data_IF_407771558218
#
_entry.id   IF_407771558218
#
_cell.length_a   1.000
_cell.length_b   1.000
_cell.length_c   1.000
_cell.angle_alpha   90.00
_cell.angle_beta   90.00
_cell.angle_gamma   90.00
#
_symmetry.space_group_name_H-M   'P 1'
#
loop_
_entity.id
_entity.type
_entity.pdbx_description
1 polymer ?
#
# COMPACT_ATOMS: atom_id res chain seq x y z
N UNK A 1 -9.68 1.73 11.15
CA UNK A 1 -8.24 1.92 11.11
C UNK A 1 -7.90 -0.10 10.46
N UNK A 2 -8.59 -0.39 9.43
CA UNK A 2 -8.85 -1.64 9.18
C UNK A 2 -7.80 -2.90 9.07
N UNK A 3 -7.73 -4.01 9.65
CA UNK A 3 -7.23 -5.24 9.25
C UNK A 3 -5.68 -5.49 8.95
N UNK A 4 -5.09 -4.99 9.21
CA UNK A 4 -3.43 -5.05 8.94
C UNK A 4 -2.72 -6.07 9.80
N UNK A 5 -3.83 -5.65 11.11
CA UNK A 5 -3.15 -6.89 12.48
C UNK A 5 -3.33 -8.63 11.60
N UNK A 6 -5.07 -8.62 11.12
CA UNK A 6 -5.03 -10.06 10.57
C UNK A 6 -4.09 -10.67 9.41
N UNK A 7 -3.72 -9.67 8.35
CA UNK A 7 -3.12 -10.57 7.45
C UNK A 7 -1.83 -10.43 7.03
N UNK A 8 -1.24 -9.30 7.68
CA UNK A 8 0.15 -9.14 8.27
C UNK A 8 1.03 -9.52 8.85
N UNK A 9 0.34 -9.53 10.01
CA UNK A 9 1.08 -9.85 11.48
C UNK A 9 1.77 -8.68 12.36
N UNK A 10 1.86 -8.81 13.76
CA UNK A 10 2.34 -7.74 14.21
C UNK A 10 2.88 -6.59 13.59
N UNK A 11 4.34 -7.96 13.03
CA UNK A 11 5.43 -6.80 11.85
C UNK A 11 4.68 -5.33 10.94
N UNK A 12 3.96 -6.24 10.22
CA UNK A 12 3.08 -5.96 9.08
C UNK A 12 2.44 -4.15 9.43
N UNK A 13 1.40 -4.20 10.57
CA UNK A 13 1.29 -3.33 11.21
C UNK A 13 2.03 -1.97 11.98
N UNK A 14 3.07 -2.84 12.20
CA UNK A 14 3.78 -1.64 12.61
C UNK A 14 4.50 -0.67 11.90
N UNK A 15 4.95 -1.28 10.08
CA UNK A 15 5.68 -0.96 9.68
C UNK A 15 4.84 0.33 8.96
N UNK A 16 3.21 -0.37 8.95
CA UNK A 16 1.99 0.52 7.96
C UNK A 16 1.79 1.55 9.03
N UNK A 17 1.73 1.78 10.59
CA UNK A 17 1.65 2.86 11.20
C UNK A 17 2.85 3.88 11.58
N UNK A 18 3.98 3.49 11.46
CA UNK A 18 5.10 3.86 10.99
C UNK A 18 5.18 4.72 9.65
N UNK A 19 4.94 4.33 8.58
CA UNK A 19 4.72 4.94 7.11
C UNK A 19 3.45 5.89 7.11
N UNK A 20 2.64 5.72 7.53
CA UNK A 20 1.31 6.65 8.33
C UNK A 20 1.81 7.83 9.08
N UNK A 21 2.58 8.00 9.98
CA UNK A 21 3.18 8.90 11.00
C UNK A 21 3.74 9.54 10.42
N UNK A 22 5.27 9.07 9.38
CA UNK A 22 6.21 9.40 8.43
C UNK A 22 5.21 10.84 7.65
N UNK A 23 4.41 10.09 6.69
CA UNK A 23 3.52 11.23 5.63
C UNK A 23 2.69 12.05 6.23
N UNK A 24 1.59 11.72 7.80
CA UNK A 24 1.45 12.66 8.38
C UNK A 24 1.89 14.05 8.80
N UNK A 25 3.71 13.40 9.38
CA UNK A 25 4.75 14.80 9.76
C UNK A 25 5.40 15.16 8.81
N UNK A 26 5.44 14.87 7.39
CA UNK A 26 5.39 15.22 6.30
C UNK A 26 4.43 16.34 5.44
N UNK A 27 3.38 15.99 5.55
CA UNK A 27 2.43 17.15 5.57
C UNK A 27 1.75 18.07 6.64
N UNK A 28 2.31 17.31 7.31
CA UNK A 28 2.01 19.09 9.15
C UNK A 28 2.65 19.74 8.74
N UNK A 29 4.39 19.18 8.44
CA UNK A 29 5.13 20.14 8.51
C UNK A 29 5.21 21.86 8.01
N UNK A 30 4.24 21.85 6.86
CA UNK A 30 4.12 22.77 5.87
C UNK A 30 5.40 23.26 4.50
N UNK A 31 6.36 21.95 4.96
CA UNK A 31 7.55 22.11 4.01
C UNK A 31 7.22 21.52 2.42
N UNK A 32 6.14 20.82 2.49
CA UNK A 32 5.36 20.52 0.98
C UNK A 32 4.40 21.62 0.14
N UNK A 33 4.85 22.19 -1.14
CA UNK A 33 3.65 22.81 -1.86
C UNK A 33 2.34 21.55 -1.77
N UNK A 34 1.30 22.07 -1.49
CA UNK A 34 0.19 21.20 -1.82
C UNK A 34 -0.52 20.43 -2.77
N UNK A 35 0.35 20.93 -4.38
CA UNK A 35 0.84 20.47 -5.46
C UNK A 35 1.86 19.20 -5.28
N UNK A 36 2.59 19.67 -4.46
CA UNK A 36 3.96 18.03 -4.21
C UNK A 36 3.32 17.24 -3.08
N UNK A 37 2.22 17.85 -2.14
CA UNK A 37 1.53 16.77 -1.41
C UNK A 37 0.07 15.91 -2.20
N UNK A 38 -0.47 16.32 -3.44
CA UNK A 38 -1.14 15.61 -3.82
C UNK A 38 -0.31 14.46 -4.88
N UNK A 39 0.92 15.03 -5.58
CA UNK A 39 1.25 14.41 -6.18
C UNK A 39 2.22 12.72 -6.14
N UNK A 40 2.50 13.22 -4.58
CA UNK A 40 2.44 12.12 -3.71
C UNK A 40 1.58 11.04 -3.11
N UNK A 41 0.45 11.63 -2.46
CA UNK A 41 -0.99 11.14 -2.62
C UNK A 41 -1.26 9.85 -3.80
N UNK A 42 -1.26 10.59 -5.15
CA UNK A 42 -1.18 9.87 -6.17
C UNK A 42 -0.01 8.51 -6.30
N UNK A 43 0.91 9.11 -6.13
CA UNK A 43 2.16 8.01 -6.01
C UNK A 43 1.71 6.41 -4.98
N UNK A 44 1.28 6.97 -4.23
CA UNK A 44 0.71 6.20 -3.56
C UNK A 44 -0.67 5.00 -3.56
N UNK A 45 -1.39 6.10 -4.25
CA UNK A 45 -2.18 5.10 -5.08
C UNK A 45 -2.12 4.00 -5.98
N UNK A 46 -0.92 4.49 -6.84
CA UNK A 46 -1.24 4.12 -8.15
C UNK A 46 0.17 2.89 -7.60
N UNK A 47 1.13 3.12 -6.69
CA UNK A 47 1.56 1.64 -5.64
C UNK A 47 0.83 0.97 -5.10
N UNK A 48 -0.34 1.15 -4.83
CA UNK A 48 -1.25 0.03 -4.44
C UNK A 48 -1.86 -0.74 -5.61
N UNK A 49 -2.44 0.27 -6.66
CA UNK A 49 -2.68 -0.86 -7.58
C UNK A 49 -1.87 -1.42 -8.51
N UNK A 50 -0.66 -1.43 -8.48
CA UNK A 50 0.28 -2.25 -8.94
C UNK A 50 0.50 -3.50 -8.49
N UNK A 51 0.25 -2.98 -6.69
CA UNK A 51 0.50 -4.35 -6.25
C UNK A 51 -0.97 -5.48 -6.17
N UNK A 52 -2.09 -4.54 -6.18
CA UNK A 52 -3.28 -5.83 -6.50
C UNK A 52 -3.14 -6.18 -7.73
N UNK A 53 -2.92 -5.38 -8.86
CA UNK A 53 -2.57 -5.70 -10.34
C UNK A 53 -1.47 -7.25 -10.04
N UNK A 54 -0.54 -7.37 -9.55
CA UNK A 54 0.41 -8.01 -9.69
C UNK A 54 0.08 -9.85 -8.85
N UNK A 55 -0.75 -9.35 -7.80
CA UNK A 55 -1.34 -10.69 -7.08
C UNK A 55 -2.71 -10.71 -7.47
N UNK A 56 -3.61 -10.33 -8.36
CA UNK A 56 -4.04 -10.70 -9.53
C UNK A 56 -3.59 -11.70 -10.36
N UNK A 57 -2.53 -11.18 -11.10
CA UNK A 57 -1.87 -11.84 -11.99
C UNK A 57 -1.47 -13.31 -11.62
N UNK A 58 -0.54 -13.22 -9.99
CA UNK A 58 -0.07 -14.39 -9.99
C UNK A 58 -1.47 -15.53 -8.91
N UNK A 59 -2.39 -15.23 -8.57
CA UNK A 59 -3.32 -15.65 -8.57
C UNK A 59 -3.80 -16.41 -9.27
N UNK A 60 -4.19 -15.71 -10.36
CA UNK A 60 -4.56 -16.58 -11.96
C UNK A 60 -3.39 -17.65 -12.32
N UNK A 61 -2.63 -17.69 -11.80
CA UNK A 61 -1.72 -18.95 -12.49
C UNK A 61 -1.93 -20.17 -11.76
N UNK A 62 -2.44 -19.88 -10.34
CA UNK A 62 -2.74 -21.44 -9.65
C UNK A 62 -4.21 -22.35 -10.28
N UNK A 63 -5.03 -21.68 -11.78
CA UNK A 63 -6.00 -22.30 -12.13
C UNK A 63 -5.80 -23.28 -12.89
N UNK A 64 -4.62 -23.34 -14.02
CA UNK A 64 -4.87 -24.39 -15.15
C UNK A 64 -3.81 -25.47 -15.40
N UNK A 65 -3.32 -25.91 -14.20
CA UNK A 65 -2.57 -27.12 -14.26
C UNK A 65 -3.22 -28.10 -13.31
N UNK A 66 -4.35 -28.63 -13.40
CA UNK A 66 -4.86 -29.75 -12.88
C UNK A 66 -6.31 -30.46 -13.06
N UNK A 67 -6.28 -30.49 -14.48
CA UNK A 67 -7.04 -31.57 -14.95
C UNK A 67 -6.66 -32.47 -15.62
N UNK A 68 -6.44 -34.11 -15.16
CA UNK A 68 -6.21 -35.26 -16.13
C UNK A 68 -6.75 -35.18 -17.93
#
# INVERSE_FOLDING_TARGET
MLDAGERYGYRGKKGAEALVGELTGLFSGGELAEEDMDELMLAIQKAYEIAKENNRKYARKDHTEKND
#
